data_IF_899124521043
#
_entry.id   IF_899124521043
#
_cell.length_a   1.000
_cell.length_b   1.000
_cell.length_c   1.000
_cell.angle_alpha   90.00
_cell.angle_beta   90.00
_cell.angle_gamma   90.00
#
_symmetry.space_group_name_H-M   'P 1'
#
loop_
_entity.id
_entity.type
_entity.pdbx_description
1 polymer ?
#
# COMPACT_ATOMS: atom_id res chain seq x y z
N UNK A 1 -19.71 -19.97 -17.82
CA UNK A 1 -19.21 -20.14 -16.59
C UNK A 1 -17.93 -20.17 -16.05
N UNK A 2 -16.97 -20.94 -17.34
CA UNK A 2 -15.49 -20.56 -17.12
C UNK A 2 -15.06 -18.78 -17.14
N UNK A 3 -15.52 -18.03 -17.75
CA UNK A 3 -15.22 -16.77 -18.02
C UNK A 3 -15.57 -16.04 -16.87
N UNK A 4 -16.87 -16.20 -16.33
CA UNK A 4 -17.23 -15.43 -14.63
C UNK A 4 -16.17 -16.06 -13.74
N UNK A 5 -15.85 -17.42 -13.72
CA UNK A 5 -14.71 -17.82 -12.81
C UNK A 5 -13.65 -16.95 -12.74
N UNK A 6 -12.92 -16.62 -14.07
CA UNK A 6 -11.54 -16.11 -14.68
C UNK A 6 -12.20 -14.37 -13.77
N UNK A 7 -13.18 -14.07 -14.62
CA UNK A 7 -13.60 -12.52 -13.88
C UNK A 7 -13.20 -12.32 -12.30
N UNK A 8 -14.12 -13.41 -11.50
CA UNK A 8 -14.30 -12.92 -10.34
C UNK A 8 -12.62 -13.07 -10.18
N UNK A 9 -11.60 -14.06 -10.47
CA UNK A 9 -10.80 -14.53 -10.23
C UNK A 9 -9.76 -12.98 -10.58
N UNK A 10 -10.23 -12.70 -11.53
CA UNK A 10 -9.07 -11.04 -11.53
C UNK A 10 -9.62 -9.90 -10.75
N UNK A 11 -10.87 -10.08 -10.98
CA UNK A 11 -11.10 -9.00 -9.36
C UNK A 11 -10.81 -9.20 -8.43
N UNK A 12 -10.42 -10.34 -7.66
CA UNK A 12 -9.62 -10.60 -6.65
C UNK A 12 -8.32 -10.29 -6.62
N UNK A 13 -7.51 -11.09 -7.46
CA UNK A 13 -6.49 -9.85 -7.49
C UNK A 13 -6.06 -8.64 -7.49
N UNK A 14 -6.74 -8.01 -8.54
CA UNK A 14 -6.69 -6.72 -8.32
C UNK A 14 -6.97 -5.58 -7.06
N UNK A 15 -8.26 -6.30 -6.26
CA UNK A 15 -8.67 -5.78 -5.60
C UNK A 15 -7.82 -5.79 -4.08
N UNK A 16 -6.78 -7.07 -4.09
CA UNK A 16 -5.88 -7.19 -2.57
C UNK A 16 -5.27 -6.57 -3.06
N UNK A 17 -4.58 -6.80 -4.63
CA UNK A 17 -3.27 -5.95 -4.78
C UNK A 17 -3.52 -4.29 -4.76
N UNK A 18 -4.51 -3.84 -4.98
CA UNK A 18 -4.49 -2.62 -4.70
C UNK A 18 -4.91 -2.20 -3.82
N UNK A 19 -5.29 -3.29 -2.59
CA UNK A 19 -5.73 -2.89 -0.47
C UNK A 19 -4.07 -2.80 -0.40
N UNK A 20 -2.96 -3.67 -0.75
CA UNK A 20 -1.67 -4.19 0.14
C UNK A 20 -0.84 -2.56 -0.73
N UNK A 21 -0.85 -1.89 -2.03
CA UNK A 21 -0.53 -1.08 -2.76
C UNK A 21 -0.82 -0.01 -2.16
N UNK A 22 -1.66 0.55 -2.17
CA UNK A 22 -2.04 1.55 -0.98
C UNK A 22 -1.98 1.81 0.33
N UNK A 23 -1.82 0.36 1.38
CA UNK A 23 -1.42 0.54 2.44
C UNK A 23 0.47 1.16 2.22
N UNK A 24 1.03 0.79 1.16
CA UNK A 24 3.06 1.10 0.88
C UNK A 24 2.30 2.23 0.31
N UNK A 25 1.68 3.25 -0.34
CA UNK A 25 1.64 3.96 -1.40
C UNK A 25 1.17 5.18 0.47
N UNK A 26 0.04 4.89 0.97
CA UNK A 26 -0.38 5.87 1.98
C UNK A 26 0.73 6.03 3.33
N UNK A 27 1.53 4.92 3.34
CA UNK A 27 2.65 4.98 4.59
C UNK A 27 3.55 5.91 3.81
N UNK A 28 4.11 5.69 2.77
CA UNK A 28 5.35 7.10 1.98
C UNK A 28 4.60 8.15 2.23
N UNK A 29 3.22 8.75 1.57
CA UNK A 29 2.66 9.91 1.43
C UNK A 29 2.31 10.29 2.34
N UNK A 30 1.92 10.04 3.60
CA UNK A 30 1.62 10.53 4.80
C UNK A 30 2.27 9.47 6.07
N UNK A 31 2.06 8.58 5.94
CA UNK A 31 3.07 7.82 7.53
C UNK A 31 2.02 6.97 7.64
N UNK A 32 2.87 5.69 8.54
CA UNK A 32 2.69 4.60 8.75
C UNK A 32 1.07 4.25 9.19
N UNK A 33 0.82 5.43 10.09
CA UNK A 33 -0.80 4.97 10.67
C UNK A 33 -2.16 5.26 9.60
N UNK A 34 -1.63 5.77 8.37
CA UNK A 34 -2.70 5.92 7.44
C UNK A 34 -2.79 4.80 6.55
N UNK A 35 -1.56 3.64 6.51
CA UNK A 35 -1.77 2.26 5.86
C UNK A 35 -2.94 1.43 6.59
N UNK A 36 -3.40 1.03 8.21
CA UNK A 36 -4.30 0.66 8.47
C UNK A 36 -5.56 1.12 8.48
N UNK A 37 -5.61 2.79 7.96
CA UNK A 37 -6.92 3.19 7.53
C UNK A 37 -7.40 2.08 6.05
N UNK A 38 -6.18 2.01 5.57
CA UNK A 38 -6.57 1.41 4.17
C UNK A 38 -7.87 0.30 4.09
N UNK A 39 -6.73 -0.89 5.01
CA UNK A 39 -7.39 -1.74 5.62
C UNK A 39 -8.75 -1.80 6.36
N UNK A 40 -9.17 -0.97 7.09
CA UNK A 40 -10.39 -0.41 7.15
C UNK A 40 -11.71 0.18 6.11
N UNK A 41 -11.36 0.50 5.16
CA UNK A 41 -11.62 1.03 4.37
C UNK A 41 -12.02 0.02 3.39
N UNK A 42 -11.48 -1.07 2.98
CA UNK A 42 -11.42 -2.08 2.18
C UNK A 42 -12.31 -3.44 2.91
N UNK A 43 -12.80 -3.08 4.78
CA UNK A 43 -13.80 -3.79 5.13
C UNK A 43 -14.79 -3.18 4.94
N UNK A 44 -14.84 -1.92 5.32
CA UNK A 44 -15.93 -1.15 5.35
C UNK A 44 -16.59 -0.85 3.65
N UNK A 45 -15.78 -1.25 2.62
CA UNK A 45 -16.50 -1.32 1.35
C UNK A 45 -17.36 -2.31 1.15
N UNK A 46 -16.59 -3.61 1.37
CA UNK A 46 -17.04 -4.91 1.47
C UNK A 46 -18.72 -4.83 2.42
N UNK A 47 -18.54 -4.65 3.66
CA UNK A 47 -19.84 -4.57 4.16
C UNK A 47 -20.76 -3.22 3.82
N UNK A 48 -20.98 -2.55 3.58
CA UNK A 48 -21.50 -1.59 2.70
C UNK A 48 -22.20 -2.43 1.46
N UNK A 49 -21.37 -2.90 0.79
CA UNK A 49 -21.40 -3.73 -0.64
C UNK A 49 -22.55 -4.94 0.23
N UNK A 50 -22.11 -5.51 1.11
CA UNK A 50 -23.07 -6.95 1.69
C UNK A 50 -24.65 -6.19 2.36
N UNK A 51 -24.72 -4.61 2.94
CA UNK A 51 -25.65 -4.49 2.98
C UNK A 51 -26.61 -4.22 2.17
N UNK A 52 -25.84 -3.14 1.02
CA UNK A 52 -26.93 -3.24 -0.40
C UNK A 52 -27.08 -4.23 -0.85
N UNK A 53 -26.88 -5.66 -0.66
CA UNK A 53 -27.44 -6.25 -1.48
C UNK A 53 -28.31 -7.11 -0.81
N UNK A 54 -28.32 -6.88 0.79
CA UNK A 54 -29.29 -7.53 1.88
C UNK A 54 -30.52 -6.58 1.62
N UNK A 55 -30.15 -5.53 1.00
CA UNK A 55 -31.64 -4.62 1.76
C UNK A 55 -31.97 -4.33 0.17
N UNK A 56 -31.59 -4.27 -0.97
CA UNK A 56 -31.93 -4.69 -2.51
C UNK A 56 -31.48 -6.08 -3.00
N UNK A 57 -32.23 -6.79 -2.56
CA UNK A 57 -32.42 -8.29 -3.39
C UNK A 57 -32.99 -8.60 -4.78
N UNK A 58 -33.39 -7.01 -5.20
CA UNK A 58 -33.62 -6.72 -6.79
C UNK A 58 -32.18 -6.71 -7.61
N UNK A 59 -31.25 -6.55 -6.71
CA UNK A 59 -30.09 -6.25 -7.55
C UNK A 59 -29.22 -7.92 -7.98
N UNK A 60 -30.12 -8.69 -6.95
CA UNK A 60 -29.07 -10.08 -7.59
C UNK A 60 -30.23 -10.89 -8.52
N UNK A 61 -31.49 -10.54 -8.24
CA UNK A 61 -32.50 -11.52 -9.35
C UNK A 61 -32.22 -11.11 -10.20
N UNK A 62 -31.70 -10.49 -10.93
CA UNK A 62 -31.62 -9.72 -12.49
C UNK A 62 -30.43 -9.67 -12.73
N UNK A 63 -29.10 -10.09 -12.03
CA UNK A 63 -27.85 -10.12 -12.37
C UNK A 63 -27.45 -11.00 -13.52
N UNK A 64 -26.83 -10.00 -14.60
CA UNK A 64 -26.26 -10.57 -15.67
C UNK A 64 -25.09 -10.24 -15.71
N UNK A 65 -23.92 -11.36 -16.62
CA UNK A 65 -23.01 -11.29 -16.78
C UNK A 65 -22.67 -9.78 -17.18
N UNK A 66 -23.91 -9.40 -17.91
CA UNK A 66 -23.51 -7.50 -18.99
C UNK A 66 -23.47 -7.01 -17.47
N UNK A 67 -24.24 -6.58 -16.21
CA UNK A 67 -24.31 -6.29 -15.38
C UNK A 67 -23.02 -6.55 -14.19
N UNK A 68 -22.45 -7.19 -14.45
CA UNK A 68 -21.28 -7.67 -13.35
C UNK A 68 -19.88 -6.80 -14.47
N UNK A 69 -20.41 -6.95 -15.91
CA UNK A 69 -19.02 -6.25 -16.75
C UNK A 69 -19.23 -4.47 -16.10
N UNK A 70 -20.42 -3.99 -16.36
CA UNK A 70 -20.15 -2.53 -15.74
C UNK A 70 -19.80 -2.02 -14.22
N UNK A 71 -19.78 -3.01 -13.23
CA UNK A 71 -19.08 -3.16 -11.71
C UNK A 71 -17.55 -3.26 -11.74
N UNK A 72 -17.34 -4.02 -12.67
CA UNK A 72 -15.95 -4.49 -12.63
C UNK A 72 -15.35 -3.38 -13.44
N UNK A 73 -16.08 -2.58 -14.30
CA UNK A 73 -15.27 -1.36 -15.06
C UNK A 73 -15.74 0.03 -14.07
N UNK A 74 -15.93 0.00 -13.37
CA UNK A 74 -16.70 0.99 -12.70
C UNK A 74 -15.73 0.36 -11.31
N UNK A 75 -15.25 -0.43 -10.68
CA UNK A 75 -14.08 -1.00 -10.19
C UNK A 75 -12.64 -0.35 -10.34
N UNK A 76 -12.54 -0.37 -11.80
CA UNK A 76 -11.51 -0.02 -12.63
C UNK A 76 -11.01 1.61 -12.55
N UNK A 77 -12.17 1.93 -13.02
CA UNK A 77 -12.38 3.33 -12.76
C UNK A 77 -12.08 3.94 -10.98
N UNK A 78 -12.51 2.82 -10.51
CA UNK A 78 -12.42 3.48 -8.87
C UNK A 78 -11.15 3.30 -8.55
N UNK A 79 -10.41 2.55 -8.71
CA UNK A 79 -9.09 2.34 -8.48
C UNK A 79 -8.38 3.43 -8.81
N UNK A 80 -8.43 3.65 -10.29
CA UNK A 80 -7.37 4.87 -10.58
C UNK A 80 -8.00 6.29 -10.15
N UNK A 81 -9.36 6.28 -10.72
CA UNK A 81 -9.88 7.91 -9.86
C UNK A 81 -9.95 8.22 -8.53
N UNK A 82 -10.24 7.23 -7.40
CA UNK A 82 -9.96 7.15 -6.27
C UNK A 82 -8.60 7.61 -5.98
N UNK A 83 -7.13 6.85 -6.36
CA UNK A 83 -6.16 7.24 -6.06
C UNK A 83 -5.48 8.73 -6.90
N UNK A 84 -6.37 8.92 -7.91
CA UNK A 84 -5.92 10.34 -8.17
C UNK A 84 -6.53 11.34 -7.31
N UNK A 85 -7.82 11.29 -7.00
CA UNK A 85 -8.76 12.01 -6.22
C UNK A 85 -7.91 12.31 -4.70
N UNK A 86 -7.43 11.25 -4.15
CA UNK A 86 -6.75 11.56 -2.72
C UNK A 86 -5.67 12.14 -2.93
N UNK A 87 -4.83 11.61 -4.10
CA UNK A 87 -3.14 12.23 -4.76
C UNK A 87 -3.32 14.20 -4.73
N UNK A 88 -4.64 13.99 -5.18
CA UNK A 88 -4.79 16.15 -5.35
C UNK A 88 -5.43 16.30 -4.38
N UNK A 89 -5.86 15.90 -3.21
CA UNK A 89 -6.81 16.36 -2.18
C UNK A 89 -5.67 17.07 -1.27
N UNK A 90 -5.39 17.80 -0.45
CA UNK A 90 -4.36 18.50 0.05
C UNK A 90 -4.79 18.50 1.35
N UNK A 91 -4.51 16.91 1.92
CA UNK A 91 -4.90 16.69 3.23
C UNK A 91 -3.65 16.65 3.82
N UNK A 92 -3.49 16.95 4.87
CA UNK A 92 -2.17 16.98 6.18
C UNK A 92 -2.63 16.58 7.48
N UNK A 93 -2.53 15.48 8.26
CA UNK A 93 -3.04 15.22 9.06
C UNK A 93 -2.22 15.94 10.33
N UNK A 94 -0.94 16.76 10.43
CA UNK A 94 -0.98 17.76 11.10
C UNK A 94 -1.50 18.74 11.53
N UNK A 95 -2.82 19.84 10.51
CA UNK A 95 -3.45 20.35 10.79
C UNK A 95 -4.78 20.00 10.65
N UNK A 96 -5.31 18.84 10.85
CA UNK A 96 -6.85 18.77 11.79
C UNK A 96 -7.10 18.85 13.08
N UNK A 97 -6.16 19.42 13.99
CA UNK A 97 -6.79 19.86 14.95
C UNK A 97 -6.73 21.40 15.15
N UNK A 98 -6.49 22.16 14.08
CA UNK A 98 -6.72 23.42 13.83
C UNK A 98 -7.34 24.29 13.13
N UNK A 99 -7.55 22.98 11.63
CA UNK A 99 -8.53 23.61 10.68
C UNK A 99 -9.37 22.18 10.05
N UNK A 100 -10.94 22.80 10.56
CA UNK A 100 -11.98 21.77 10.28
C UNK A 100 -11.90 21.18 8.63
N UNK A 101 -11.57 22.32 7.31
CA UNK A 101 -11.24 21.55 5.92
C UNK A 101 -10.55 20.33 5.84
N UNK A 102 -9.41 19.95 7.08
CA UNK A 102 -8.94 18.82 6.91
C UNK A 102 -9.88 17.47 7.16
N UNK A 103 -10.58 17.82 8.13
CA UNK A 103 -12.02 16.47 8.40
C UNK A 103 -12.53 16.48 7.33
N UNK A 104 -12.76 17.64 6.19
CA UNK A 104 -13.64 17.40 5.14
C UNK A 104 -12.66 16.62 4.13
N UNK A 105 -11.80 17.09 3.99
CA UNK A 105 -10.60 15.76 3.53
C UNK A 105 -10.55 14.80 3.32
N UNK A 106 -10.13 14.26 5.17
CA UNK A 106 -10.27 13.04 5.65
C UNK A 106 -11.73 12.30 4.79
N UNK A 107 -12.64 12.92 5.31
CA UNK A 107 -14.12 12.27 4.62
C UNK A 107 -14.13 11.97 2.89
N UNK A 108 -13.61 12.94 1.94
CA UNK A 108 -12.89 12.40 0.73
C UNK A 108 -12.27 11.32 0.67
N UNK A 109 -10.98 11.54 1.10
CA UNK A 109 -10.24 10.18 1.19
C UNK A 109 -10.98 8.84 1.20
N UNK A 110 -11.77 8.76 2.16
CA UNK A 110 -12.42 7.65 2.90
C UNK A 110 -13.44 6.96 1.84
N UNK A 111 -14.47 8.11 1.49
CA UNK A 111 -15.64 7.94 0.51
C UNK A 111 -14.62 7.96 -0.81
N UNK A 112 -13.58 8.40 -1.53
CA UNK A 112 -13.18 8.07 -2.68
C UNK A 112 -12.35 6.59 -3.06
N UNK A 113 -11.70 6.30 -1.63
CA UNK A 113 -11.23 5.24 -1.68
C UNK A 113 -12.17 3.98 -1.45
N UNK A 114 -13.87 4.03 -0.61
CA UNK A 114 -14.53 3.36 -0.87
C UNK A 114 -15.22 2.85 -1.86
N UNK A 115 -15.08 3.69 -2.63
CA UNK A 115 -16.13 2.86 -4.00
C UNK A 115 -15.13 1.80 -4.59
N UNK A 116 -13.97 1.32 -5.17
CA UNK A 116 -13.70 0.20 -5.69
C UNK A 116 -13.66 -0.93 -4.78
N UNK A 117 -14.08 -0.76 -3.25
CA UNK A 117 -13.98 -1.82 -2.91
C UNK A 117 -15.43 -2.24 -2.45
N UNK A 118 -15.92 -1.02 -2.71
CA UNK A 118 -17.48 -1.06 -2.67
C UNK A 118 -18.24 -2.05 -3.86
N UNK A 119 -17.35 -1.42 -5.04
CA UNK A 119 -18.05 -2.42 -6.31
C UNK A 119 -17.29 -3.79 -6.79
N UNK A 120 -16.42 -4.20 -6.08
CA UNK A 120 -15.38 -5.61 -5.66
C UNK A 120 -16.13 -6.27 -4.95
N UNK A 121 -16.59 -5.72 -3.56
CA UNK A 121 -17.76 -6.32 -2.77
C UNK A 121 -19.34 -6.71 -3.36
N UNK A 122 -19.39 -5.82 -3.90
CA UNK A 122 -20.71 -6.05 -4.73
C UNK A 122 -20.90 -7.31 -6.35
N UNK A 123 -19.79 -6.88 -6.84
CA UNK A 123 -19.46 -8.22 -7.69
C UNK A 123 -19.20 -10.06 -7.05
N UNK A 124 -18.32 -10.10 -5.92
CA UNK A 124 -17.90 -11.14 -4.96
C UNK A 124 -19.54 -11.52 -4.55
N UNK A 125 -20.10 -11.09 -4.06
CA UNK A 125 -21.36 -11.05 -3.13
C UNK A 125 -22.40 -11.04 -3.98
N UNK A 126 -22.45 -10.33 -4.81
CA UNK A 126 -24.17 -10.53 -5.85
C UNK A 126 -23.70 -11.90 -6.77
N UNK A 127 -22.92 -12.67 -7.29
CA UNK A 127 -22.40 -13.62 -7.85
C UNK A 127 -21.99 -14.72 -6.55
N UNK A 128 -22.18 -14.77 -5.56
CA UNK A 128 -21.82 -15.69 -4.56
C UNK A 128 -23.76 -15.84 -4.30
N UNK A 129 -24.29 -14.77 -4.18
CA UNK A 129 -25.45 -14.92 -4.31
C UNK A 129 -26.60 -15.23 -5.44
N UNK A 130 -26.38 -15.23 -6.58
CA UNK A 130 -26.64 -15.44 -7.73
C UNK A 130 -26.66 -17.11 -8.13
N UNK A 131 -25.61 -17.76 -7.69
CA UNK A 131 -24.84 -18.77 -7.97
C UNK A 131 -24.79 -20.26 -6.44
N UNK A 132 -25.85 -20.16 -5.95
CA UNK A 132 -25.50 -20.54 -4.66
C UNK A 132 -25.19 -22.52 -4.76
N UNK A 133 -25.06 -23.23 -5.99
CA UNK A 133 -24.89 -24.33 -6.13
C UNK A 133 -23.57 -23.93 -6.69
N UNK A 134 -23.09 -23.05 -6.80
CA UNK A 134 -21.55 -22.73 -7.61
C UNK A 134 -20.81 -22.20 -6.40
N UNK A 135 -21.23 -22.00 -5.04
CA UNK A 135 -20.22 -21.03 -4.10
C UNK A 135 -18.95 -21.51 -3.76
N UNK A 136 -18.73 -22.91 -4.08
CA UNK A 136 -17.08 -23.48 -3.49
C UNK A 136 -16.32 -23.15 -4.89
N UNK A 137 -16.74 -22.97 -5.81
CA UNK A 137 -16.22 -22.85 -7.20
C UNK A 137 -15.65 -21.60 -7.13
N UNK A 138 -16.35 -20.87 -6.98
CA UNK A 138 -16.50 -18.91 -6.98
C UNK A 138 -15.29 -18.55 -5.94
N UNK A 139 -15.48 -19.49 -4.14
CA UNK A 139 -14.63 -18.79 -3.43
C UNK A 139 -13.55 -19.57 -3.80
N UNK A 140 -12.98 -20.73 -4.56
CA UNK A 140 -11.94 -20.85 -5.20
C UNK A 140 -11.23 -19.98 -5.75
N UNK A 141 -11.94 -19.73 -6.62
CA UNK A 141 -11.18 -18.59 -7.66
C UNK A 141 -11.00 -17.07 -6.94
N UNK A 142 -11.75 -16.79 -6.01
CA UNK A 142 -11.65 -15.64 -5.69
C UNK A 142 -10.52 -16.08 -4.41
N UNK A 143 -10.21 -16.91 -3.62
CA UNK A 143 -9.21 -17.39 -2.71
C UNK A 143 -7.66 -16.89 -3.18
N UNK A 144 -8.11 -18.26 -4.47
CA UNK A 144 -6.77 -18.15 -5.74
C UNK A 144 -6.26 -17.02 -5.79
N UNK A 145 -6.81 -16.10 -6.33
CA UNK A 145 -7.15 -14.82 -6.60
C UNK A 145 -6.50 -13.55 -5.98
N UNK A 146 -7.10 -13.69 -4.73
CA UNK A 146 -6.57 -13.18 -3.84
C UNK A 146 -5.02 -13.38 -3.27
N UNK A 147 -4.65 -14.73 -3.06
CA UNK A 147 -3.35 -14.99 -2.67
C UNK A 147 -2.62 -14.77 -3.84
N UNK A 148 -2.76 -14.86 -5.04
CA UNK A 148 -1.64 -14.33 -5.80
C UNK A 148 -2.07 -12.74 -6.21
N UNK A 149 -3.07 -12.23 -6.02
CA UNK A 149 -2.82 -10.70 -5.49
C UNK A 149 -1.70 -10.04 -4.25
N UNK A 150 -1.73 -10.71 -3.50
CA UNK A 150 -0.65 -10.58 -2.58
C UNK A 150 0.81 -10.65 -2.82
N UNK A 151 0.93 -11.82 -3.64
CA UNK A 151 2.37 -12.13 -4.00
C UNK A 151 2.99 -11.14 -5.12
N UNK A 152 1.73 -10.81 -5.87
CA UNK A 152 1.99 -10.14 -7.09
C UNK A 152 2.14 -8.29 -6.70
N UNK A 153 2.01 -7.84 -5.43
CA UNK A 153 2.52 -6.40 -5.43
C UNK A 153 4.27 -6.53 -4.92
N UNK A 154 4.46 -7.79 -3.84
CA UNK A 154 5.88 -7.60 -3.94
C UNK A 154 6.67 -7.94 -4.84
N UNK A 155 6.32 -8.62 -6.33
CA UNK A 155 7.29 -9.19 -7.31
C UNK A 155 6.82 -8.20 -8.49
N UNK A 156 6.05 -6.92 -8.17
CA UNK A 156 5.63 -5.38 -8.96
C UNK A 156 5.97 -4.43 -8.28
N UNK A 157 6.43 -4.36 -7.06
CA UNK A 157 6.24 -2.73 -6.49
C UNK A 157 7.47 -2.64 -6.69
N UNK A 158 9.16 -3.14 -6.90
CA UNK A 158 9.96 -2.78 -7.01
C UNK A 158 10.58 -2.55 -8.42
N UNK A 159 9.47 -3.02 -9.71
CA UNK A 159 9.85 -2.64 -10.76
C UNK A 159 8.98 -1.31 -11.11
N UNK A 160 7.84 -1.57 -10.96
CA UNK A 160 6.49 -0.37 -11.44
C UNK A 160 6.31 1.05 -10.08
N UNK A 161 6.95 0.83 -9.25
CA UNK A 161 6.98 1.68 -7.71
C UNK A 161 4.97 1.68 -7.57
N UNK A 162 4.17 2.34 -6.22
CA UNK A 162 3.07 1.95 -5.56
C UNK A 162 1.79 2.71 -6.67
N UNK A 163 2.54 3.61 -7.94
CA UNK A 163 1.57 4.14 -8.86
C UNK A 163 1.00 3.22 -10.13
N UNK A 164 2.88 2.33 -10.16
CA UNK A 164 2.11 1.36 -11.64
C UNK A 164 1.25 0.08 -11.05
N UNK A 165 1.49 -0.34 -9.92
CA UNK A 165 0.93 -1.64 -9.54
C UNK A 165 -0.68 -1.23 -9.38
N UNK A 166 -0.94 0.21 -8.81
CA UNK A 166 -2.34 0.63 -8.52
C UNK A 166 -2.95 0.63 -10.79
N UNK A 167 -2.10 0.75 -11.25
CA UNK A 167 -2.61 1.14 -12.48
C UNK A 167 -3.23 -0.38 -13.00
N UNK A 168 -1.65 -1.51 -12.87
CA UNK A 168 -2.09 -2.94 -12.99
C UNK A 168 -3.08 -3.29 -12.59
N UNK A 169 -3.80 -2.77 -11.13
CA UNK A 169 -4.55 -3.08 -10.56
C UNK A 169 -6.01 -2.99 -11.11
N UNK A 170 -6.15 -1.47 -11.88
CA UNK A 170 -7.10 -1.09 -12.55
C UNK A 170 -7.23 -1.76 -14.12
N UNK A 171 -6.35 -2.05 -15.02
CA UNK A 171 -6.08 -2.98 -16.03
C UNK A 171 -6.61 -4.63 -15.82
N UNK A 172 -6.47 -5.06 -14.70
CA UNK A 172 -7.29 -6.07 -14.48
C UNK A 172 -8.57 -5.86 -13.75
N UNK A 173 -9.20 -5.14 -13.47
CA UNK A 173 -10.44 -5.04 -13.25
C UNK A 173 -10.95 -4.59 -14.62
N UNK A 174 -10.15 -3.89 -15.54
CA UNK A 174 -10.70 -4.03 -16.97
C UNK A 174 -10.63 -5.10 -17.96
N UNK A 175 -9.46 -5.84 -17.49
CA UNK A 175 -10.26 -7.44 -17.95
C UNK A 175 -10.85 -8.13 -17.67
N UNK A 176 -11.25 -8.61 -16.50
CA UNK A 176 -12.54 -8.73 -15.71
C UNK A 176 -13.21 -8.50 -16.20
N UNK A 177 -14.03 -7.06 -16.47
CA UNK A 177 -14.67 -6.50 -16.88
C UNK A 177 -14.89 -7.06 -18.91
N UNK A 178 -13.60 -6.81 -19.50
CA UNK A 178 -14.61 -6.88 -20.73
C UNK A 178 -14.86 -8.61 -20.94
N UNK A 179 -14.35 -9.68 -20.49
CA UNK A 179 -14.37 -11.44 -20.02
C UNK A 179 -16.10 -11.26 -19.95
N UNK A 180 -16.14 -10.09 -18.65
CA UNK A 180 -17.57 -10.60 -18.70
C UNK A 180 -19.20 -9.85 -19.74
N UNK A 181 -18.00 -9.53 -20.64
CA UNK A 181 -19.25 -8.92 -21.91
C UNK A 181 -19.00 -9.66 -22.61
N UNK A 182 -18.18 -10.88 -22.97
CA UNK A 182 -17.91 -12.06 -23.61
C UNK A 182 -19.00 -13.03 -22.68
N UNK A 183 -18.85 -13.15 -21.61
CA UNK A 183 -19.87 -14.40 -20.65
C UNK A 183 -21.24 -14.54 -21.56
N UNK A 184 -21.41 -15.81 -21.95
CA UNK A 184 -22.89 -15.60 -22.59
C UNK A 184 -23.71 -15.98 -21.51
N UNK A 185 -24.99 -14.68 -21.08
CA UNK A 185 -26.15 -15.97 -19.95
C UNK A 185 -27.13 -16.73 -20.54
N UNK A 186 -26.60 -17.92 -19.34
CA UNK A 186 -27.83 -18.78 -19.58
C UNK A 186 -29.22 -17.63 -18.40
N UNK A 187 -30.09 -18.21 -18.99
CA UNK A 187 -31.72 -17.47 -18.39
C UNK A 187 -31.51 -17.22 -16.70
N UNK A 188 -32.41 -16.15 -16.36
CA UNK A 188 -32.39 -15.67 -15.19
C UNK A 188 -32.41 -16.99 -13.88
N UNK A 189 -31.84 -16.84 -12.34
CA UNK A 189 -31.71 -18.37 -11.46
C UNK A 189 -32.99 -17.96 -11.52
N UNK A 190 -33.47 -18.97 -10.84
CA UNK A 190 -35.18 -19.57 -10.55
C UNK A 190 -35.43 -19.20 -9.24
N UNK A 191 -36.37 -18.19 -9.37
CA UNK A 191 -36.93 -17.65 -8.41
C UNK A 191 -36.75 -17.93 -6.65
N UNK A 192 -35.86 -17.84 -5.90
CA UNK A 192 -35.64 -18.17 -4.91
C UNK A 192 -35.38 -17.02 -4.35
N UNK A 193 -36.10 -16.50 -3.08
CA UNK A 193 -36.01 -15.34 -2.34
C UNK A 193 -34.88 -15.21 -1.18
N UNK A 194 -34.27 -14.68 -0.64
CA UNK A 194 -32.97 -14.65 0.24
C UNK A 194 -33.46 -14.79 1.31
N UNK A 195 -34.98 -15.14 1.75
CA UNK A 195 -35.18 -16.02 2.98
C UNK A 195 -35.03 -17.61 2.80
N UNK A 196 -35.14 -18.14 1.20
CA UNK A 196 -34.66 -19.18 0.81
C UNK A 196 -33.43 -20.01 1.44
N UNK A 197 -32.21 -18.63 0.90
CA UNK A 197 -31.00 -18.98 1.52
C UNK A 197 -30.92 -18.87 2.80
N UNK A 198 -31.39 -18.31 3.77
CA UNK A 198 -30.98 -18.00 5.05
C UNK A 198 -31.85 -19.10 5.69
N UNK A 199 -33.04 -19.82 5.35
CA UNK A 199 -33.66 -20.99 5.87
C UNK A 199 -33.00 -22.26 5.26
N UNK A 200 -32.73 -22.26 4.02
CA UNK A 200 -31.80 -23.62 3.99
C UNK A 200 -30.55 -23.83 4.53
N UNK A 201 -29.91 -22.84 5.52
CA UNK A 201 -29.20 -22.93 6.41
C UNK A 201 -29.66 -23.01 7.97
N UNK A 202 -30.96 -22.80 8.60
CA UNK A 202 -31.93 -22.80 9.71
C UNK A 202 -32.79 -23.88 9.91
N UNK A 203 -33.46 -24.54 8.58
CA UNK A 203 -34.25 -25.80 8.84
C UNK A 203 -34.07 -26.92 7.35
N UNK A 204 -33.83 -27.80 7.39
CA UNK A 204 -34.11 -28.40 6.36
C UNK A 204 -34.99 -29.38 6.21
N UNK A 205 -36.02 -29.20 6.92
CA UNK A 205 -37.28 -30.12 6.93
C UNK A 205 -38.32 -29.16 6.32
N UNK A 206 -38.54 -27.48 5.69
CA UNK A 206 -39.90 -27.00 6.18
C UNK A 206 -39.89 -26.18 4.35
N UNK A 207 -40.41 -26.73 3.31
CA UNK A 207 -40.71 -26.15 2.15
C UNK A 207 -42.55 -25.95 2.67
N UNK A 208 -42.72 -24.59 2.78
CA UNK A 208 -44.36 -24.32 2.23
C UNK A 208 -44.47 -22.95 3.61
N UNK A 209 -44.70 -22.07 2.21
CA UNK A 209 -45.53 -20.47 2.87
C UNK A 209 -44.95 -19.74 2.32
N UNK A 210 -45.21 -19.32 1.25
CA UNK A 210 -45.17 -17.75 0.56
C UNK A 210 -46.18 -16.71 1.46
N UNK A 211 -45.83 -15.39 1.97
CA UNK A 211 -46.18 -14.26 1.17
C UNK A 211 -45.59 -13.23 2.50
N UNK A 212 -45.34 -12.14 1.75
CA UNK A 212 -45.04 -10.86 2.29
C UNK A 212 -43.68 -10.41 1.91
N UNK A 213 -43.30 -9.47 0.48
CA UNK A 213 -42.76 -8.12 0.56
C UNK A 213 -43.10 -7.70 -0.86
N UNK A 214 -43.60 -6.42 -1.40
CA UNK A 214 -44.13 -5.76 -1.88
C UNK A 214 -44.54 -4.33 -1.76
N UNK A 215 -43.19 -4.43 -0.86
CA UNK A 215 -43.34 -2.35 -0.73
C UNK A 215 -41.76 -2.11 -0.48
N UNK A 216 -41.40 -2.26 -1.34
CA UNK A 216 -39.32 -1.95 -1.49
C UNK A 216 -39.03 -1.81 -2.78
N UNK A 217 -40.05 -1.33 -3.46
CA UNK A 217 -39.81 -1.10 -5.17
C UNK A 217 -39.98 0.84 -5.32
N UNK A 218 -39.66 1.22 -4.36
CA UNK A 218 -40.23 2.66 -4.67
C UNK A 218 -38.71 3.62 -4.41
N UNK A 219 -37.17 2.98 -4.38
CA UNK A 219 -36.27 4.15 -4.25
C UNK A 219 -35.79 4.04 -5.17
N UNK A 220 -35.42 2.80 -6.49
CA UNK A 220 -35.03 2.90 -7.38
C UNK A 220 -36.05 2.90 -8.92
N UNK A 221 -36.07 4.00 -10.14
CA UNK A 221 -36.96 3.56 -10.69
C UNK A 221 -36.95 2.07 -11.45
N UNK A 222 -38.06 1.46 -11.41
CA UNK A 222 -37.96 0.51 -12.80
C UNK A 222 -37.15 1.06 -14.15
N UNK A 223 -36.19 0.30 -14.07
CA UNK A 223 -35.40 1.25 -15.48
C UNK A 223 -34.34 1.68 -15.54
N UNK A 224 -33.42 2.22 -14.56
CA UNK A 224 -32.10 2.80 -13.63
C UNK A 224 -31.08 1.97 -15.01
N UNK A 225 -31.18 0.74 -14.94
CA UNK A 225 -30.39 0.38 -16.12
C UNK A 225 -30.48 -0.12 -17.32
N UNK A 226 -32.09 0.09 -17.62
CA UNK A 226 -32.34 0.38 -19.46
C UNK A 226 -32.26 1.48 -19.63
N UNK A 227 -31.56 2.72 -19.10
CA UNK A 227 -31.18 3.82 -19.53
C UNK A 227 -29.79 4.06 -19.92
N UNK A 228 -28.75 3.15 -19.17
CA UNK A 228 -27.78 3.06 -20.00
C UNK A 228 -28.00 2.90 -21.63
N UNK A 229 -27.13 3.99 -22.38
CA UNK A 229 -27.93 3.52 -23.59
C UNK A 229 -26.79 2.26 -24.04
N UNK A 230 -26.65 1.93 -25.40
CA UNK A 230 -26.10 0.75 -26.15
C UNK A 230 -24.93 0.98 -26.51
N UNK A 231 -23.62 2.09 -25.58
CA UNK A 231 -22.77 2.25 -26.15
C UNK A 231 -21.84 1.05 -26.14
N UNK A 232 -20.92 1.12 -26.94
CA UNK A 232 -19.90 -0.11 -27.22
C UNK A 232 -19.21 -0.15 -25.82
N UNK A 233 -19.44 -0.58 -24.93
CA UNK A 233 -19.05 -0.90 -23.64
C UNK A 233 -17.45 -1.59 -23.79
N UNK A 234 -17.56 -2.75 -24.68
CA UNK A 234 -16.37 -3.48 -24.99
C UNK A 234 -14.65 -1.89 -25.71
N UNK A 235 -15.84 -1.18 -26.55
CA UNK A 235 -14.73 0.03 -27.42
C UNK A 235 -13.89 0.86 -26.09
N UNK A 236 -15.14 1.52 -25.24
CA UNK A 236 -14.50 2.26 -23.88
C UNK A 236 -13.29 1.35 -23.07
N UNK A 237 -13.75 -0.07 -23.05
CA UNK A 237 -12.80 -0.82 -21.99
C UNK A 237 -11.68 -0.98 -22.65
N UNK A 238 -11.40 -1.14 -24.12
CA UNK A 238 -10.21 -1.39 -24.68
C UNK A 238 -9.83 0.02 -25.16
N UNK A 239 -10.23 1.20 -25.19
CA UNK A 239 -9.65 2.72 -25.36
C UNK A 239 -9.09 2.80 -23.62
N UNK A 240 -9.78 2.46 -22.54
CA UNK A 240 -9.76 2.57 -21.38
C UNK A 240 -7.98 1.68 -20.70
N UNK A 241 -7.59 0.48 -21.57
CA UNK A 241 -6.63 -0.42 -21.48
C UNK A 241 -5.66 -0.10 -21.81
N UNK A 242 -6.13 0.08 -23.17
CA UNK A 242 -4.49 1.08 -24.13
C UNK A 242 -3.94 2.38 -23.36
N UNK A 243 -5.03 3.06 -23.10
CA UNK A 243 -4.50 4.24 -22.01
C UNK A 243 -4.14 4.09 -20.97
N UNK A 244 -4.10 3.14 -20.23
CA UNK A 244 -3.62 2.93 -18.78
C UNK A 244 -2.16 1.84 -19.17
N UNK A 245 -2.43 1.35 -20.09
CA UNK A 245 -1.01 0.76 -20.70
C UNK A 245 0.51 1.76 -21.32
N UNK A 246 -0.04 2.71 -21.81
CA UNK A 246 -0.17 3.74 -22.28
C UNK A 246 1.33 4.41 -20.35
N UNK A 247 0.06 4.58 -19.63
CA UNK A 247 0.39 5.30 -18.43
C UNK A 247 1.88 4.27 -18.00
N UNK A 248 1.78 2.93 -18.25
CA UNK A 248 2.59 2.41 -17.47
C UNK A 248 4.33 2.74 -18.23
N UNK A 249 3.92 3.01 -19.92
CA UNK A 249 5.31 3.18 -19.97
C UNK A 249 5.67 4.39 -19.90
N UNK A 250 4.74 5.69 -19.44
CA UNK A 250 5.26 7.40 -19.47
C UNK A 250 4.18 7.03 -18.17
N UNK A 251 4.65 6.95 -17.28
CA UNK A 251 3.37 7.38 -16.17
C UNK A 251 3.27 8.98 -15.92
N UNK A 252 2.58 9.62 -16.09
CA UNK A 252 2.14 11.10 -16.19
C UNK A 252 2.23 11.61 -14.54
N UNK A 253 2.36 12.91 -14.51
CA UNK A 253 2.76 13.84 -13.52
C UNK A 253 2.04 13.21 -11.93
N UNK A 254 0.60 12.93 -12.69
CA UNK A 254 -0.62 13.38 -11.77
C UNK A 254 -0.65 11.86 -10.94
N UNK A 255 -0.10 10.75 -11.70
CA UNK A 255 0.17 9.72 -10.73
C UNK A 255 1.29 9.56 -10.06
N UNK A 256 2.24 10.37 -9.79
CA UNK A 256 3.50 10.46 -9.09
C UNK A 256 2.63 10.59 -7.93
N UNK A 257 3.40 9.64 -6.67
CA UNK A 257 2.42 9.74 -5.20
C UNK A 257 3.54 11.37 -4.64
N UNK A 258 2.28 12.38 -4.69
CA UNK A 258 2.84 13.52 -3.49
C UNK A 258 3.01 12.68 -2.19
N UNK A 259 4.12 13.23 -2.14
CA UNK A 259 4.37 13.28 -0.54
C UNK A 259 4.27 14.56 0.55
N UNK A 260 3.56 14.02 1.76
CA UNK A 260 3.37 15.31 2.51
C UNK A 260 4.48 16.06 3.15
N UNK A 261 4.69 17.41 2.63
CA UNK A 261 5.18 18.60 2.89
C UNK A 261 6.36 18.68 4.04
N UNK A 262 5.93 17.59 5.03
CA UNK A 262 6.41 17.71 6.97
C UNK A 262 7.39 16.75 6.48
N UNK A 263 7.36 15.23 5.64
CA UNK A 263 8.05 14.16 5.49
C UNK A 263 9.62 15.03 5.28
N UNK A 264 10.66 14.16 6.46
CA UNK A 264 11.98 13.91 6.34
C UNK A 264 12.28 15.03 4.48
N UNK A 265 12.35 13.76 3.68
CA UNK A 265 12.36 14.01 2.40
C UNK A 265 12.21 15.17 1.45
N UNK A 266 10.85 15.59 1.89
CA UNK A 266 10.05 16.73 1.37
C UNK A 266 10.24 17.99 1.81
N UNK A 267 11.21 17.88 2.58
CA UNK A 267 11.94 19.24 3.48
C UNK A 267 12.79 19.52 3.23
N UNK A 268 13.71 18.44 2.69
CA UNK A 268 15.03 18.65 2.06
C UNK A 268 15.28 18.96 0.84
N UNK A 269 14.51 18.18 0.22
CA UNK A 269 14.20 17.93 -1.38
C UNK A 269 13.50 19.74 -1.78
N UNK A 270 13.46 20.96 -0.90
CA UNK A 270 13.62 22.10 -0.78
C UNK A 270 14.55 23.15 -0.60
N UNK A 271 15.66 22.49 -0.53
CA UNK A 271 17.32 23.06 -0.41
C UNK A 271 17.49 23.22 -2.03
N UNK A 272 18.31 24.13 -2.49
CA UNK A 272 18.23 24.37 -3.94
C UNK A 272 19.69 23.26 -4.79
N UNK A 273 20.51 22.93 -3.78
CA UNK A 273 21.39 22.38 -3.64
C UNK A 273 21.28 20.55 -3.32
N UNK A 274 19.43 20.54 -3.07
CA UNK A 274 19.23 19.12 -2.65
C UNK A 274 19.25 18.14 -3.69
N UNK A 275 19.85 17.16 -4.64
CA UNK A 275 20.16 16.20 -5.13
C UNK A 275 19.66 14.51 -4.96
N UNK A 276 19.12 14.26 -5.24
CA UNK A 276 18.31 12.59 -5.15
C UNK A 276 19.04 11.78 -5.94
N UNK A 277 20.12 10.66 -5.35
CA UNK A 277 21.19 10.72 -5.58
C UNK A 277 21.08 8.40 -5.45
N UNK A 278 19.59 8.35 -4.90
CA UNK A 278 19.23 6.84 -5.21
C UNK A 278 17.88 6.98 -4.75
N UNK A 279 17.33 5.90 -5.31
CA UNK A 279 15.42 5.79 -5.06
C UNK A 279 15.34 4.01 -5.34
N UNK A 280 15.13 2.77 -4.71
CA UNK A 280 14.32 2.00 -4.67
C UNK A 280 13.27 1.86 -4.05
N UNK A 281 12.27 1.14 -4.75
CA UNK A 281 11.37 0.37 -4.26
C UNK A 281 11.40 -0.95 -3.58
N UNK A 282 11.18 -1.55 -2.55
CA UNK A 282 11.23 -3.00 -2.26
C UNK A 282 10.17 -3.03 -1.58
N UNK A 283 9.68 -4.69 -1.12
CA UNK A 283 8.11 -4.51 -0.58
C UNK A 283 7.66 -4.19 0.70
N UNK A 284 9.15 -3.89 1.43
CA UNK A 284 9.28 -3.45 3.07
C UNK A 284 9.04 -1.46 3.03
N UNK A 285 9.18 -1.12 2.17
CA UNK A 285 9.54 0.12 2.12
C UNK A 285 10.36 0.98 0.79
N UNK A 286 10.36 2.13 0.93
CA UNK A 286 10.69 2.71 -0.44
C UNK A 286 12.42 3.39 0.48
N UNK A 287 13.25 3.25 -0.60
CA UNK A 287 14.58 3.69 0.36
C UNK A 287 14.89 4.57 -0.69
N UNK A 288 15.22 6.20 -0.36
CA UNK A 288 15.56 7.00 -1.25
C UNK A 288 17.32 7.41 -0.43
N UNK A 289 18.73 7.82 -0.98
CA UNK A 289 19.32 8.80 -0.58
C UNK A 289 19.62 9.99 -1.50
N UNK A 290 19.64 11.07 -0.52
CA UNK A 290 19.64 12.13 -0.71
C UNK A 290 21.04 13.25 -0.14
N UNK A 291 21.37 13.88 -1.52
CA UNK A 291 22.71 14.66 -1.28
C UNK A 291 22.11 16.31 -0.73
N UNK A 292 22.81 16.55 -0.14
CA UNK A 292 22.92 18.12 0.41
C UNK A 292 23.73 18.78 1.36
N UNK A 293 24.29 19.96 1.22
CA UNK A 293 24.75 20.51 2.56
C UNK A 293 23.93 20.88 3.79
N UNK A 294 22.74 21.06 3.34
CA UNK A 294 21.77 21.39 4.48
C UNK A 294 21.87 19.99 5.35
N UNK A 295 21.81 19.11 5.05
CA UNK A 295 21.90 17.83 6.01
C UNK A 295 23.06 17.47 7.26
N UNK A 296 22.42 18.20 8.22
CA UNK A 296 23.33 17.96 9.31
C UNK A 296 22.89 17.58 10.73
N UNK A 297 22.83 16.07 10.71
CA UNK A 297 22.25 15.66 11.69
C UNK A 297 23.13 14.85 12.72
N UNK A 298 23.24 15.26 13.73
CA UNK A 298 24.03 15.07 15.14
C UNK A 298 22.75 14.84 16.02
N UNK A 299 22.34 14.13 16.42
CA UNK A 299 21.08 14.21 17.88
C UNK A 299 22.15 14.35 18.85
N UNK A 300 21.69 15.35 19.81
CA UNK A 300 22.10 15.25 21.08
C UNK A 300 23.56 15.85 21.15
N UNK A 301 24.13 16.11 19.99
CA UNK A 301 25.44 17.00 20.18
C UNK A 301 25.72 18.17 21.18
N UNK A 302 26.73 17.75 22.40
CA UNK A 302 27.21 19.19 23.33
C UNK A 302 26.83 19.91 22.60
N UNK A 303 27.07 21.10 23.27
CA UNK A 303 26.88 22.45 23.20
C UNK A 303 28.58 22.88 23.10
N UNK A 304 29.16 21.65 23.72
CA UNK A 304 30.91 22.46 23.89
C UNK A 304 31.23 21.60 22.69
N UNK A 305 30.82 20.81 22.33
CA UNK A 305 31.38 20.76 20.22
C UNK A 305 31.33 21.82 19.49
N UNK A 306 32.16 22.48 19.16
CA UNK A 306 32.10 23.88 18.08
C UNK A 306 32.72 23.13 16.43
N UNK A 307 32.62 22.14 16.49
CA UNK A 307 33.25 22.48 15.25
C UNK A 307 31.34 21.82 13.77
N UNK A 308 31.63 21.76 12.69
CA UNK A 308 30.89 20.89 12.09
C UNK A 308 30.77 19.67 11.86
N UNK A 309 30.00 18.45 12.42
CA UNK A 309 29.85 17.15 11.25
C UNK A 309 30.33 17.18 10.01
N UNK A 310 30.83 15.64 9.69
CA UNK A 310 31.72 16.25 7.96
C UNK A 310 30.40 16.05 7.34
N UNK A 311 30.48 15.89 5.79
CA UNK A 311 30.20 15.82 4.55
C UNK A 311 28.58 15.17 5.08
N UNK A 312 27.44 14.93 5.05
CA UNK A 312 26.59 13.98 5.75
C UNK A 312 25.45 13.78 4.09
N UNK A 313 25.76 12.43 4.08
CA UNK A 313 24.16 11.98 2.81
C UNK A 313 22.83 11.52 4.04
N UNK A 314 21.76 11.66 3.67
CA UNK A 314 20.75 11.50 4.31
C UNK A 314 20.05 10.26 3.42
N UNK A 315 19.83 9.15 4.47
CA UNK A 315 19.09 8.03 3.96
C UNK A 315 17.92 8.19 4.94
N UNK A 316 16.22 7.64 3.41
CA UNK A 316 15.05 8.13 3.88
C UNK A 316 14.26 7.52 3.76
N UNK A 317 13.44 6.33 4.94
CA UNK A 317 12.81 5.16 4.53
C UNK A 317 11.18 5.77 4.57
N UNK A 318 10.54 5.42 2.88
CA UNK A 318 8.96 6.46 3.18
C UNK A 318 9.19 7.55 3.33
N UNK A 319 9.76 8.19 2.64
CA UNK A 319 10.47 9.88 2.21
C UNK A 319 10.87 10.24 3.95
N UNK A 320 10.38 9.52 5.20
CA UNK A 320 10.81 9.69 6.19
C UNK A 320 12.28 9.49 7.58
N UNK A 321 12.12 9.50 8.67
CA UNK A 321 13.42 9.10 9.38
C UNK A 321 14.24 9.27 8.85
N UNK A 322 15.14 10.08 8.47
CA UNK A 322 16.38 10.71 8.08
C UNK A 322 17.17 10.16 9.03
N UNK A 323 18.32 9.68 8.27
CA UNK A 323 19.47 8.67 8.87
C UNK A 323 20.96 9.23 7.97
N UNK A 324 21.87 9.92 8.91
CA UNK A 324 22.72 10.23 8.06
C UNK A 324 23.92 9.17 7.81
N UNK A 325 23.89 9.26 6.73
CA UNK A 325 25.50 8.11 5.94
C UNK A 325 26.53 9.67 6.41
N UNK A 326 27.16 9.34 7.38
CA UNK A 326 28.16 10.00 7.48
C UNK A 326 29.71 10.10 6.62
N UNK A 327 30.06 10.76 6.09
CA UNK A 327 31.79 10.69 5.82
C UNK A 327 32.22 10.41 6.82
N UNK A 328 33.67 8.85 6.12
CA UNK A 328 34.33 8.93 7.50
C UNK A 328 35.52 8.52 6.52
N UNK A 329 36.69 9.50 6.83
CA UNK A 329 37.69 9.51 6.32
C UNK A 329 39.04 8.90 7.28
N UNK A 330 39.10 9.53 8.68
CA UNK A 330 40.02 9.26 9.40
C UNK A 330 39.26 9.39 11.17
N UNK A 331 39.51 9.45 12.00
CA UNK A 331 39.14 9.28 13.77
C UNK A 331 38.32 10.79 13.90
N UNK A 332 39.69 11.86 13.36
CA UNK A 332 38.80 13.16 13.09
C UNK A 332 37.50 13.89 12.98
N UNK A 333 37.25 12.94 11.51
CA UNK A 333 35.79 12.89 10.96
C UNK A 333 34.53 12.14 11.55
N UNK A 334 35.67 11.13 12.92
CA UNK A 334 33.80 10.54 13.89
C UNK A 334 33.93 11.08 15.35
N UNK A 335 34.74 12.29 15.69
CA UNK A 335 34.87 12.96 17.04
C UNK A 335 33.87 13.83 17.27
N UNK A 336 32.86 14.54 16.87
CA UNK A 336 31.67 14.54 17.01
C UNK A 336 30.30 13.49 17.65
N UNK A 337 30.61 11.96 17.36
CA UNK A 337 30.01 11.22 18.02
C UNK A 337 30.38 11.05 19.56
N UNK A 338 31.36 11.23 19.84
CA UNK A 338 32.23 11.32 20.99
C UNK A 338 31.58 12.40 21.89
N UNK A 339 31.30 13.58 21.42
CA UNK A 339 30.84 14.69 22.12
C UNK A 339 28.62 14.50 22.48
N UNK A 340 28.46 13.49 21.30
CA UNK A 340 26.84 13.24 21.54
C UNK A 340 26.98 12.51 22.81
N UNK A 341 25.44 12.93 23.62
CA UNK A 341 24.68 12.40 24.61
C UNK A 341 25.46 10.72 24.75
N UNK A 342 24.55 10.12 23.50
CA UNK A 342 25.03 8.65 23.62
C UNK A 342 25.92 8.04 23.96
N UNK A 343 26.90 9.01 23.63
CA UNK A 343 28.30 8.70 23.62
C UNK A 343 28.70 7.79 25.31
N UNK A 344 27.65 8.61 26.97
CA UNK A 344 27.62 8.04 27.74
C UNK A 344 28.21 6.69 27.73
N UNK A 345 27.37 6.13 27.03
CA UNK A 345 27.43 4.28 27.44
C UNK A 345 28.35 3.74 27.48
N UNK A 346 28.83 4.15 26.48
CA UNK A 346 30.03 4.02 25.84
C UNK A 346 31.57 4.13 26.74
N UNK A 347 31.34 5.04 27.67
CA UNK A 347 32.40 5.72 28.12
C UNK A 347 32.56 5.03 29.78
N UNK A 348 31.38 4.59 29.90
CA UNK A 348 31.24 3.31 31.29
C UNK A 348 31.74 2.30 31.51
N UNK A 349 32.35 1.76 30.32
CA UNK A 349 32.81 0.72 29.96
C UNK A 349 34.18 0.39 28.94
N UNK A 350 35.16 0.32 29.16
CA UNK A 350 35.89 -0.35 27.77
C UNK A 350 36.01 -1.45 27.12
N UNK A 351 36.14 -1.38 25.90
CA UNK A 351 35.62 -1.84 25.18
C UNK A 351 34.64 -2.73 24.98
N UNK A 352 33.73 -2.42 24.79
CA UNK A 352 32.11 -2.80 24.74
C UNK A 352 32.06 -3.73 23.55
N UNK A 353 31.09 -4.98 23.97
CA UNK A 353 30.30 -5.74 23.36
C UNK A 353 28.85 -4.57 22.79
N UNK A 354 29.22 -4.84 21.67
CA UNK A 354 27.55 -3.91 21.48
C UNK A 354 26.53 -4.48 20.82
N UNK A 355 25.09 -4.58 20.64
CA UNK A 355 24.22 -4.49 19.61
C UNK A 355 23.50 -3.60 19.20
N UNK A 356 23.69 -3.11 17.91
CA UNK A 356 23.00 -2.12 17.41
C UNK A 356 21.85 -2.27 16.26
N UNK A 357 20.62 -1.85 16.63
CA UNK A 357 19.43 -2.01 16.65
C UNK A 357 19.05 -1.07 15.14
N UNK A 358 18.61 -1.16 13.66
CA UNK A 358 18.70 -0.85 12.32
C UNK A 358 19.21 0.56 12.93
N UNK A 359 20.75 0.85 12.60
CA UNK A 359 21.95 1.81 12.63
C UNK A 359 21.20 2.74 11.41
N UNK A 360 20.67 2.13 10.29
CA UNK A 360 20.83 2.71 8.48
C UNK A 360 21.53 3.34 8.56
N UNK A 361 22.01 4.60 8.12
CA UNK A 361 23.06 5.37 7.47
C UNK A 361 24.14 4.88 8.41
N UNK A 362 24.27 4.60 10.12
CA UNK A 362 25.07 4.00 10.45
C UNK A 362 26.05 5.23 11.42
N UNK A 363 25.01 6.46 11.99
CA UNK A 363 25.72 7.24 12.77
C UNK A 363 26.15 6.54 13.84
N UNK A 364 25.16 5.59 14.45
CA UNK A 364 24.76 4.84 15.68
C UNK A 364 26.10 3.81 15.94
N UNK A 365 26.77 3.42 14.72
CA UNK A 365 27.62 2.50 14.47
C UNK A 365 29.06 3.07 14.45
N UNK A 366 29.38 4.27 13.34
CA UNK A 366 30.17 5.18 13.73
C UNK A 366 30.60 6.13 14.97
N UNK A 367 29.74 6.01 16.09
CA UNK A 367 29.75 6.18 17.42
C UNK A 367 30.30 4.94 18.02
N UNK A 368 29.67 4.00 17.79
CA UNK A 368 30.42 2.81 18.71
C UNK A 368 31.77 2.55 18.21
N UNK A 369 32.31 2.55 17.21
CA UNK A 369 33.33 2.47 15.99
C UNK A 369 34.46 2.83 16.95
N UNK A 370 33.95 4.40 17.11
CA UNK A 370 35.10 5.50 18.19
C UNK A 370 35.00 4.83 19.44
N UNK A 371 34.89 4.13 20.07
CA UNK A 371 34.96 3.30 21.38
C UNK A 371 36.03 2.43 21.37
N UNK A 372 36.82 1.91 19.98
CA UNK A 372 37.40 0.78 20.03
C UNK A 372 36.39 -0.91 20.44
N UNK A 373 35.48 -0.94 20.18
CA UNK A 373 34.37 -1.86 20.57
C UNK A 373 35.18 -3.28 20.66
N UNK A 374 35.12 -4.48 21.29
CA UNK A 374 35.52 -5.89 21.32
C UNK A 374 34.97 -6.59 19.94
N UNK A 375 33.76 -6.27 19.63
CA UNK A 375 32.81 -6.66 18.66
C UNK A 375 30.87 -5.87 18.61
N UNK A 376 30.41 -5.79 17.39
CA UNK A 376 29.66 -5.08 17.39
C UNK A 376 28.67 -5.71 16.21
N UNK A 377 27.00 -6.08 16.96
CA UNK A 377 26.61 -6.51 16.12
C UNK A 377 25.44 -5.44 15.58
N UNK A 378 25.20 -5.82 14.16
CA UNK A 378 24.26 -4.36 13.39
C UNK A 378 23.25 -5.60 12.84
N UNK A 379 21.96 -5.59 13.54
CA UNK A 379 20.56 -5.81 13.23
C UNK A 379 19.81 -4.74 12.50
N UNK A 380 19.83 -5.44 10.99
CA UNK A 380 19.25 -4.31 9.75
C UNK A 380 18.10 -5.10 9.35
N UNK A 381 17.00 -4.56 9.50
CA UNK A 381 16.15 -5.39 8.58
C UNK A 381 15.42 -5.10 7.21
N UNK A 382 16.10 -4.21 6.57
CA UNK A 382 16.00 -3.79 5.52
C UNK A 382 16.93 -4.13 4.67
N UNK A 383 17.30 -5.06 3.75
CA UNK A 383 18.45 -5.77 3.08
C UNK A 383 18.97 -4.39 2.03
N UNK A 384 17.69 -3.54 1.34
CA UNK A 384 18.29 -2.73 0.51
C UNK A 384 19.13 -1.41 1.31
N UNK A 385 19.30 -1.50 2.65
CA UNK A 385 19.97 -0.35 3.46
C UNK A 385 21.34 -1.19 3.88
N UNK A 386 21.25 -2.19 3.92
CA UNK A 386 22.88 -3.38 4.26
C UNK A 386 23.14 -3.24 2.81
N UNK A 387 22.78 -3.60 1.88
CA UNK A 387 23.20 -3.68 0.48
C UNK A 387 23.55 -2.27 0.19
N UNK A 388 23.09 -1.09 0.64
CA UNK A 388 23.45 0.13 0.14
C UNK A 388 24.90 0.59 1.02
N UNK A 389 25.04 0.49 2.13
CA UNK A 389 25.92 0.77 3.07
C UNK A 389 27.04 -0.42 2.88
N UNK A 390 27.09 -1.80 2.33
CA UNK A 390 28.21 -2.26 1.95
C UNK A 390 29.25 -2.22 1.03
N UNK A 391 27.87 -1.69 -0.24
CA UNK A 391 28.57 -1.52 -1.63
C UNK A 391 28.48 -0.23 -1.76
N UNK A 392 27.39 0.48 -2.65
CA UNK A 392 27.01 1.86 -2.73
C UNK A 392 27.91 3.26 -2.40
N UNK A 393 27.96 3.27 -1.32
CA UNK A 393 28.23 4.03 -0.42
C UNK A 393 29.68 3.32 1.36
N UNK A 394 30.27 2.27 0.60
CA UNK A 394 30.85 1.55 1.45
C UNK A 394 32.30 2.52 1.82
N UNK A 395 32.57 3.45 0.84
CA UNK A 395 33.89 4.41 0.46
C UNK A 395 33.50 5.32 1.23
N UNK A 396 32.17 5.91 0.66
CA UNK A 396 32.01 7.03 1.42
C UNK A 396 32.13 7.02 2.89
N UNK A 397 31.35 5.76 3.61
CA UNK A 397 30.93 5.64 5.09
C UNK A 397 32.08 5.48 5.80
N UNK A 398 33.28 5.26 4.88
CA UNK A 398 34.60 4.51 5.53
C UNK A 398 34.53 2.86 5.87
N UNK A 399 33.81 2.15 5.09
CA UNK A 399 33.53 0.78 5.24
C UNK A 399 33.29 0.02 6.67
N UNK A 400 32.26 1.17 7.53
CA UNK A 400 32.17 1.32 8.49
C UNK A 400 30.76 -0.20 8.92
N UNK A 401 30.32 -0.61 7.63
CA UNK A 401 29.12 -2.40 8.33
C UNK A 401 30.16 -3.46 7.52
N UNK A 402 31.18 -2.82 7.38
CA UNK A 402 31.92 -4.16 6.81
C UNK A 402 33.99 -4.48 7.07
N UNK A 403 33.68 -3.86 8.41
CA UNK A 403 34.69 -3.90 9.65
C UNK A 403 35.14 -5.34 9.97
N UNK A 404 35.56 -5.59 9.78
CA UNK A 404 36.46 -7.30 10.97
C UNK A 404 35.60 -7.21 12.19
N UNK A 405 35.54 -6.57 12.98
CA UNK A 405 34.92 -6.64 14.51
C UNK A 405 33.47 -6.50 14.23
N UNK A 406 32.42 -6.13 12.98
CA UNK A 406 31.31 -5.86 12.93
C UNK A 406 30.59 -6.76 12.27
N UNK A 407 29.59 -7.25 12.32
CA UNK A 407 28.52 -8.48 11.91
C UNK A 407 27.34 -7.99 11.68
N UNK A 408 26.84 -7.91 10.71
CA UNK A 408 25.59 -7.78 10.19
C UNK A 408 24.62 -9.14 9.98
N UNK A 409 23.65 -8.56 10.35
CA UNK A 409 22.39 -9.14 10.28
C UNK A 409 21.18 -9.14 10.19
N UNK A 410 20.55 -9.79 8.69
CA UNK A 410 19.30 -9.15 8.71
C UNK A 410 18.20 -9.79 8.91
N UNK A 411 17.70 -9.63 9.81
CA UNK A 411 16.75 -9.85 10.77
C UNK A 411 15.59 -8.62 11.34
N UNK A 412 14.60 -8.27 11.86
CA UNK A 412 14.19 -7.92 12.75
C UNK A 412 14.73 -8.04 14.20
N UNK A 413 15.14 -6.69 14.44
CA UNK A 413 15.52 -6.86 15.77
C UNK A 413 14.75 -7.15 17.19
N UNK A 414 13.11 -7.01 17.56
CA UNK A 414 12.39 -8.06 18.13
C UNK A 414 12.52 -9.36 18.03
N UNK A 415 12.60 -9.95 17.02
CA UNK A 415 12.74 -11.28 16.44
C UNK A 415 14.07 -11.67 17.13
N UNK A 416 15.13 -11.06 16.62
CA UNK A 416 16.73 -11.35 16.70
C UNK A 416 17.11 -11.09 18.71
N UNK A 417 16.46 -10.26 19.56
CA UNK A 417 16.79 -9.72 20.77
C UNK A 417 15.89 -11.42 21.29
N UNK A 418 14.55 -11.78 21.11
CA UNK A 418 13.69 -12.64 21.80
C UNK A 418 14.73 -14.41 21.40
N UNK A 419 15.15 -14.46 20.41
CA UNK A 419 15.89 -15.72 20.12
C UNK A 419 17.29 -15.89 20.56
N UNK A 420 17.59 -14.63 20.74
CA UNK A 420 18.80 -14.41 21.31
C UNK A 420 19.72 -14.38 22.80
N UNK A 421 18.26 -14.10 23.77
CA UNK A 421 18.17 -13.96 25.12
C UNK A 421 17.65 -15.71 25.75
#
# INVERSE_FOLDING_TARGET
MTLLYLAIFLVSVATLSFQIVLTRVFSLAQGYHFAFMVVSIALLGFGVSGTILSLFGSLVRDLTPKRLSYLAFLFSLGCLGGYVLVNYTPFDSYQIAWDRRQVVFLVIYYLSLLVPFLFSGLISGATISAYPDKVSRIYFYSLSGSSVGSLSVILLIPWLGGAGVIVISALLGLAASFLLTLARTRGPAPDRSWKDFWDSFRNPEKMGGHEGSEKAGKFFPKGFWSTLPPFPLRVLIVGSALLLLFFLLRPPDFLQIRMSPYKSLSVISRYPDSRMVYSRWNPFSKVDVIDSDAIKSAPGLSLAYHDLPPKQMGITIDGDDLSPITRFEDERSAEFTRHMVTSVVYRLKERPRVLIIEPRGGLNLLQALSYRPDSIWVVESNPTIIELMEREYAEFSGDIYDRENVRVVNEIGRSYIRENN
#
